data_IF_903387975660
#
_entry.id   IF_903387975660
#
_cell.length_a   1.000
_cell.length_b   1.000
_cell.length_c   1.000
_cell.angle_alpha   90.00
_cell.angle_beta   90.00
_cell.angle_gamma   90.00
#
_symmetry.space_group_name_H-M   'P 1'
#
loop_
_entity.id
_entity.type
_entity.pdbx_description
1 polymer ?
#
# COMPACT_ATOMS: atom_id res chain seq x y z
N UNK A 1 -12.80 -59.61 12.07
CA UNK A 1 -13.34 -58.00 11.42
C UNK A 1 -13.73 -56.65 12.32
N UNK A 2 -13.18 -56.25 13.04
CA UNK A 2 -13.46 -55.24 14.46
C UNK A 2 -14.89 -54.29 13.45
N UNK A 3 -16.15 -54.22 13.90
CA UNK A 3 -16.89 -53.81 13.56
C UNK A 3 -16.43 -52.17 13.97
N UNK A 4 -15.75 -51.52 13.63
CA UNK A 4 -15.95 -49.87 13.58
C UNK A 4 -17.42 -49.23 13.53
N UNK A 5 -17.56 -49.00 14.75
CA UNK A 5 -19.21 -48.08 15.28
C UNK A 5 -18.87 -47.22 14.19
N UNK A 6 -19.80 -46.87 13.12
CA UNK A 6 -20.24 -46.26 12.09
C UNK A 6 -20.87 -44.85 12.92
N UNK A 7 -21.35 -45.10 13.84
CA UNK A 7 -21.30 -43.31 14.34
C UNK A 7 -20.43 -42.78 15.00
N UNK A 8 -19.55 -43.07 15.20
CA UNK A 8 -18.44 -42.76 15.85
C UNK A 8 -17.07 -41.83 14.51
N UNK A 9 -17.26 -43.08 13.53
CA UNK A 9 -16.80 -41.94 12.36
C UNK A 9 -17.28 -41.02 11.59
N UNK A 10 -18.27 -41.14 11.52
CA UNK A 10 -19.10 -40.17 11.20
C UNK A 10 -19.17 -38.55 11.88
N UNK A 11 -19.19 -38.93 13.67
CA UNK A 11 -19.02 -37.71 14.12
C UNK A 11 -17.61 -36.92 14.20
N UNK A 12 -16.35 -37.92 13.95
CA UNK A 12 -15.14 -37.36 13.87
C UNK A 12 -14.80 -37.07 12.04
N UNK A 13 -15.72 -37.06 11.08
CA UNK A 13 -15.73 -36.85 9.92
C UNK A 13 -16.17 -35.32 10.26
N UNK A 14 -17.32 -35.34 10.42
CA UNK A 14 -18.17 -33.96 10.94
C UNK A 14 -17.24 -32.97 11.72
N UNK A 15 -16.68 -33.24 12.72
CA UNK A 15 -15.47 -32.53 13.39
C UNK A 15 -14.62 -31.88 12.94
N UNK A 16 -14.04 -32.83 12.02
CA UNK A 16 -13.07 -32.22 11.01
C UNK A 16 -13.22 -31.21 10.20
N UNK A 17 -14.67 -31.61 9.19
CA UNK A 17 -14.90 -30.62 8.57
C UNK A 17 -14.96 -28.81 8.94
N UNK A 18 -16.06 -29.22 10.45
CA UNK A 18 -15.87 -27.91 10.99
C UNK A 18 -14.77 -27.45 11.18
N UNK A 19 -13.68 -27.69 11.45
CA UNK A 19 -12.46 -27.63 11.86
C UNK A 19 -11.90 -26.75 10.76
N UNK A 20 -12.16 -27.37 9.39
CA UNK A 20 -11.50 -27.02 8.11
C UNK A 20 -12.36 -25.89 7.54
N UNK A 21 -13.58 -25.43 7.95
CA UNK A 21 -14.26 -24.59 7.57
C UNK A 21 -13.55 -23.31 8.37
N UNK A 22 -13.66 -23.67 9.60
CA UNK A 22 -13.05 -22.65 10.48
C UNK A 22 -11.96 -22.54 10.54
N UNK A 23 -10.93 -22.84 9.99
CA UNK A 23 -9.14 -22.87 9.29
C UNK A 23 -9.58 -21.64 7.78
N UNK A 24 -10.21 -22.11 7.19
CA UNK A 24 -11.04 -21.22 6.16
C UNK A 24 -10.99 -19.69 6.08
N UNK A 25 -12.31 -19.53 6.94
CA UNK A 25 -12.38 -18.41 7.63
C UNK A 25 -11.52 -17.24 8.01
N UNK A 26 -10.76 -18.05 9.15
CA UNK A 26 -9.62 -17.49 9.75
C UNK A 26 -8.54 -17.01 9.20
N UNK A 27 -8.21 -17.96 7.85
CA UNK A 27 -7.13 -17.45 6.86
C UNK A 27 -7.64 -15.97 6.02
N UNK A 28 -8.84 -15.88 5.41
CA UNK A 28 -9.49 -15.07 4.41
C UNK A 28 -9.53 -14.02 5.61
N UNK A 29 -9.90 -13.93 7.02
CA UNK A 29 -9.86 -12.61 7.33
C UNK A 29 -8.34 -12.29 7.68
N UNK A 30 -7.54 -13.39 8.24
CA UNK A 30 -6.10 -12.33 8.33
C UNK A 30 -5.37 -12.10 7.27
N UNK A 31 -5.98 -12.52 5.95
CA UNK A 31 -5.53 -11.69 4.54
C UNK A 31 -5.92 -10.29 4.11
N UNK A 32 -7.44 -10.24 4.21
CA UNK A 32 -7.62 -8.95 4.23
C UNK A 32 -7.58 -7.86 5.27
N UNK A 33 -7.23 -8.18 6.41
CA UNK A 33 -7.36 -7.22 7.74
C UNK A 33 -5.41 -6.11 7.35
N UNK A 34 -4.71 -6.66 6.91
CA UNK A 34 -3.30 -6.27 6.66
C UNK A 34 -3.07 -5.34 5.58
N UNK A 35 -4.22 -5.20 4.85
CA UNK A 35 -3.95 -4.23 3.44
C UNK A 35 -4.86 -2.72 3.48
N UNK A 36 -5.42 -2.74 5.07
CA UNK A 36 -6.32 -1.67 5.03
C UNK A 36 -5.54 -0.57 5.56
N UNK A 37 -5.02 -1.29 7.33
CA UNK A 37 -4.21 -0.33 8.23
C UNK A 37 -2.34 0.14 7.56
N UNK A 38 -2.24 -0.44 6.49
CA UNK A 38 -1.00 0.41 6.02
C UNK A 38 -1.03 1.05 5.32
N UNK A 39 -2.26 1.19 4.32
CA UNK A 39 -2.65 2.01 3.92
C UNK A 39 -2.90 3.56 4.14
N UNK A 40 -4.09 3.27 5.47
CA UNK A 40 -4.14 4.32 6.18
C UNK A 40 -3.51 4.96 7.11
N UNK A 41 -2.30 4.27 7.24
CA UNK A 41 -1.08 4.82 8.13
C UNK A 41 -0.53 5.62 7.09
N UNK A 42 -0.54 5.50 5.70
CA UNK A 42 0.76 5.95 4.75
C UNK A 42 0.22 7.37 4.39
N UNK A 43 -1.50 7.81 3.68
CA UNK A 43 -1.86 8.56 3.80
C UNK A 43 -2.37 9.55 5.43
N UNK A 44 -2.43 9.00 6.41
CA UNK A 44 -2.14 9.87 7.43
C UNK A 44 -0.78 10.83 7.52
N UNK A 45 0.28 9.72 7.42
CA UNK A 45 1.19 10.16 7.33
C UNK A 45 1.47 11.44 6.64
N UNK A 46 1.22 11.22 5.33
CA UNK A 46 1.26 12.36 4.39
C UNK A 46 0.51 13.49 4.58
N UNK A 47 -0.87 13.35 4.78
CA UNK A 47 -1.68 14.17 5.35
C UNK A 47 -1.47 15.25 6.29
N UNK A 48 -0.40 14.76 7.30
CA UNK A 48 -0.48 15.51 8.92
C UNK A 48 0.73 15.76 8.62
N UNK A 49 1.71 15.74 7.47
CA UNK A 49 3.09 16.10 7.78
C UNK A 49 3.61 17.07 6.31
N UNK A 50 3.00 16.73 5.13
CA UNK A 50 2.83 17.41 4.39
C UNK A 50 2.17 18.85 3.90
N UNK A 51 2.97 20.12 3.73
CA UNK A 51 2.42 20.73 3.16
C UNK A 51 1.32 21.12 2.60
N UNK A 52 0.70 20.54 2.10
CA UNK A 52 -0.09 20.04 -0.15
C UNK A 52 -1.39 20.03 1.22
N UNK A 53 -2.59 20.86 0.41
CA UNK A 53 -3.84 21.46 0.45
C UNK A 53 -4.62 19.90 0.39
N UNK A 54 -4.19 19.57 -0.61
CA UNK A 54 -5.26 17.96 -1.33
C UNK A 54 -4.51 17.11 -1.38
N UNK A 55 -4.17 16.05 -0.84
CA UNK A 55 -3.62 14.81 -1.01
C UNK A 55 -4.86 13.51 -1.45
N UNK A 56 -4.27 13.27 -2.69
CA UNK A 56 -5.12 11.96 -3.20
C UNK A 56 -4.76 11.10 -2.68
N UNK A 57 -4.71 9.45 -2.16
CA UNK A 57 -4.04 8.58 -2.95
C UNK A 57 -5.16 7.71 -3.62
N UNK A 58 -3.90 6.43 -4.50
CA UNK A 58 -4.48 5.24 -5.03
C UNK A 58 -3.58 4.69 -4.86
N UNK A 59 -4.14 3.27 -4.72
CA UNK A 59 -3.35 2.15 -4.42
C UNK A 59 -2.93 1.39 -6.07
N UNK A 60 -2.00 1.84 -6.34
CA UNK A 60 -1.11 0.75 -8.12
C UNK A 60 -2.02 0.11 -8.63
N UNK A 61 -2.40 -0.91 -7.35
CA UNK A 61 -3.09 -2.27 -7.27
C UNK A 61 -4.03 -2.17 -9.01
N UNK A 62 -4.56 -1.09 -9.17
CA UNK A 62 -6.12 -0.58 -9.94
C UNK A 62 -6.06 -0.02 -11.26
N UNK A 63 -5.05 1.15 -11.20
CA UNK A 63 -4.81 2.01 -12.59
C UNK A 63 -3.39 2.22 -13.23
N UNK A 64 -2.73 0.39 -13.76
CA UNK A 64 -1.80 0.60 -14.89
C UNK A 64 -1.66 1.48 -15.75
N UNK A 65 -2.76 2.76 -15.78
CA UNK A 65 -3.07 3.30 -17.20
C UNK A 65 -2.71 5.00 -16.58
N UNK A 66 -2.35 4.46 -15.28
CA UNK A 66 -1.15 6.07 -14.83
C UNK A 66 -0.43 6.33 -14.19
N UNK A 67 0.47 5.28 -14.78
CA UNK A 67 2.04 5.11 -14.31
C UNK A 67 2.88 5.46 -15.30
N UNK A 68 3.62 6.23 -15.17
CA UNK A 68 4.11 7.13 -15.93
C UNK A 68 5.55 6.16 -16.59
N UNK A 69 5.95 5.42 -15.71
CA UNK A 69 7.39 4.60 -16.23
C UNK A 69 6.89 3.08 -15.41
N UNK A 70 5.68 2.28 -16.11
CA UNK A 70 5.40 1.06 -15.73
C UNK A 70 6.84 -0.16 -15.50
N UNK A 71 7.96 0.50 -16.28
CA UNK A 71 8.43 -0.59 -16.21
C UNK A 71 9.39 -0.68 -14.86
N UNK A 72 9.68 0.42 -14.68
CA UNK A 72 10.62 1.26 -12.79
C UNK A 72 9.38 0.52 -11.94
N UNK A 73 8.07 0.50 -12.21
CA UNK A 73 7.40 -0.27 -11.69
C UNK A 73 6.97 -1.32 -11.16
N UNK A 74 6.56 -1.75 -12.45
CA UNK A 74 6.45 -3.10 -12.75
C UNK A 74 7.71 -4.32 -11.06
N UNK A 75 8.84 -3.73 -11.64
CA UNK A 75 9.58 -4.46 -10.29
C UNK A 75 8.95 -4.57 -9.04
N UNK A 76 8.02 -3.86 -8.45
CA UNK A 76 7.65 -3.53 -7.29
C UNK A 76 6.31 -4.31 -7.03
N UNK A 77 5.72 -5.24 -6.47
CA UNK A 77 4.68 -5.63 -5.83
C UNK A 77 3.46 -4.85 -5.11
N UNK A 78 4.02 -3.67 -4.59
CA UNK A 78 4.02 -2.75 -3.05
C UNK A 78 3.73 -1.28 -3.26
N UNK A 79 3.18 -0.80 -4.57
CA UNK A 79 3.04 0.21 -5.10
C UNK A 79 2.30 1.16 -4.51
N UNK A 80 2.24 2.52 -4.09
CA UNK A 80 1.31 3.63 -4.03
C UNK A 80 1.57 4.69 -4.65
N UNK A 81 0.54 5.51 -5.34
CA UNK A 81 0.57 7.00 -6.10
C UNK A 81 -0.52 7.61 -4.75
N UNK A 82 0.23 9.29 -4.76
CA UNK A 82 -0.78 10.48 -4.32
C UNK A 82 -0.43 11.36 -5.22
N UNK A 83 -1.75 12.15 -5.59
CA UNK A 83 -1.82 13.26 -6.81
C UNK A 83 -1.28 14.39 -5.17
N UNK A 84 -0.73 15.29 -5.22
CA UNK A 84 -0.49 16.52 -4.28
C UNK A 84 -0.49 17.96 -4.97
N UNK A 85 -1.61 18.56 -4.17
CA UNK A 85 -2.08 19.48 -5.33
C UNK A 85 -1.80 21.09 -4.25
N UNK A 86 -1.80 21.86 -4.63
CA UNK A 86 -2.13 23.37 -3.69
C UNK A 86 -0.42 23.33 -2.34
N UNK A 87 0.50 22.97 -3.05
CA UNK A 87 1.75 22.89 -2.02
C UNK A 87 2.03 23.87 -1.55
N UNK A 88 2.42 24.34 -0.26
CA UNK A 88 3.12 25.97 0.28
C UNK A 88 4.10 25.24 0.20
N UNK A 89 5.32 24.97 -0.68
CA UNK A 89 6.98 24.92 -0.80
C UNK A 89 7.80 25.90 -1.78
N UNK A 90 8.84 26.50 -1.07
CA UNK A 90 9.50 27.01 -2.30
C UNK A 90 10.07 26.71 -3.41
N UNK A 91 9.91 25.53 -3.17
CA UNK A 91 10.42 24.52 -4.60
C UNK A 91 9.97 22.72 -4.65
N UNK A 92 9.99 22.46 -5.76
CA UNK A 92 9.27 20.80 -5.92
C UNK A 92 11.06 20.26 -5.00
N UNK A 93 12.07 21.03 -4.92
CA UNK A 93 13.06 19.89 -4.70
C UNK A 93 12.83 19.95 -2.86
N UNK A 94 11.97 21.34 -2.29
CA UNK A 94 11.91 20.81 -1.01
C UNK A 94 10.94 20.24 -0.42
N UNK A 95 10.22 19.94 -1.63
CA UNK A 95 8.62 18.84 -1.31
C UNK A 95 9.37 17.41 -1.34
N UNK A 96 10.27 17.56 -2.44
CA UNK A 96 10.63 16.18 -2.50
C UNK A 96 11.37 15.85 -1.35
N UNK A 97 12.39 16.87 -1.03
CA UNK A 97 13.29 16.03 0.19
C UNK A 97 12.89 15.55 1.22
N UNK A 98 11.57 16.61 1.86
CA UNK A 98 10.55 16.91 2.69
C UNK A 98 9.79 15.44 2.32
N UNK A 99 9.24 14.90 1.83
CA UNK A 99 8.43 13.94 1.47
C UNK A 99 8.86 12.57 1.93
N UNK A 100 10.58 12.15 1.07
CA UNK A 100 11.55 11.64 1.53
C UNK A 100 11.63 11.65 2.99
N UNK A 101 12.09 12.26 3.44
CA UNK A 101 12.69 12.41 5.15
C UNK A 101 11.54 11.96 5.78
N UNK A 102 9.81 12.17 5.51
CA UNK A 102 8.79 11.86 5.82
C UNK A 102 8.64 10.37 6.18
N UNK A 103 8.83 9.85 5.03
CA UNK A 103 8.71 8.13 4.93
C UNK A 103 9.59 7.72 5.44
N UNK A 104 10.98 8.10 5.56
CA UNK A 104 12.40 7.38 5.92
C UNK A 104 11.77 7.50 7.40
N UNK A 105 11.68 8.66 8.03
CA UNK A 105 11.17 8.79 9.71
C UNK A 105 9.93 7.74 10.06
N UNK A 106 8.78 7.50 9.23
CA UNK A 106 7.93 6.49 9.55
C UNK A 106 8.37 5.43 9.25
N UNK A 107 9.52 4.78 8.28
CA UNK A 107 10.46 3.32 8.18
C UNK A 107 9.04 2.98 7.22
N UNK A 108 8.57 3.62 5.96
CA UNK A 108 7.81 3.16 5.32
C UNK A 108 8.11 2.89 4.00
N UNK A 109 8.92 3.52 3.67
CA UNK A 109 9.97 3.66 2.30
C UNK A 109 10.75 2.38 2.29
N UNK A 110 10.83 1.43 2.96
CA UNK A 110 11.64 0.63 2.95
C UNK A 110 10.75 -1.15 2.19
N UNK A 111 9.57 -0.34 2.84
CA UNK A 111 8.80 -1.75 2.17
C UNK A 111 7.64 -1.41 1.36
N UNK A 112 7.97 -0.12 0.59
CA UNK A 112 6.91 0.01 -0.26
C UNK A 112 7.40 0.94 -1.51
N UNK A 113 6.95 1.30 -2.25
CA UNK A 113 7.52 2.16 -3.42
C UNK A 113 6.08 3.43 -3.53
N UNK A 114 6.85 4.23 -4.25
CA UNK A 114 5.69 5.56 -4.23
C UNK A 114 6.26 6.17 -5.12
N UNK A 115 5.05 7.10 -5.75
CA UNK A 115 4.93 7.59 -6.83
C UNK A 115 4.07 9.05 -6.64
N UNK A 116 4.71 9.80 -6.80
CA UNK A 116 3.80 11.14 -6.39
C UNK A 116 3.71 11.76 -7.73
N UNK A 117 2.53 12.51 -7.85
CA UNK A 117 2.36 13.89 -8.97
C UNK A 117 2.07 14.78 -8.05
N UNK A 118 2.67 15.83 -8.44
CA UNK A 118 2.33 17.54 -8.17
C UNK A 118 1.55 18.33 -9.10
N UNK A 119 0.25 18.49 -8.67
CA UNK A 119 0.14 19.22 -9.83
C UNK A 119 -0.05 20.88 -9.38
N UNK A 120 0.22 21.42 -10.61
CA UNK A 120 0.21 23.06 -10.72
C UNK A 120 1.17 23.45 -10.01
N UNK A 121 2.45 22.96 -10.02
CA UNK A 121 3.70 23.68 -8.86
C UNK A 121 4.41 24.41 -9.93
N UNK A 122 3.86 26.10 -9.77
CA UNK A 122 4.82 26.60 -10.37
C UNK A 122 3.93 26.58 -11.91
N UNK A 123 2.87 26.56 -12.20
CA UNK A 123 2.03 25.89 -13.36
C UNK A 123 2.52 24.88 -14.42
N UNK A 124 3.20 24.20 -13.16
CA UNK A 124 3.33 22.83 -14.46
C UNK A 124 3.17 21.31 -13.26
N UNK A 125 3.09 20.40 -13.89
CA UNK A 125 2.50 19.68 -13.12
C UNK A 125 4.01 18.64 -13.29
N UNK A 126 4.67 18.48 -11.95
CA UNK A 126 5.62 17.31 -11.83
C UNK A 126 5.13 16.06 -11.02
N UNK A 127 6.46 14.86 -11.01
CA UNK A 127 6.07 13.89 -11.05
C UNK A 127 7.74 13.40 -10.31
N UNK A 128 7.52 12.79 -9.48
CA UNK A 128 8.89 12.09 -9.01
C UNK A 128 8.17 10.46 -8.34
N UNK A 129 9.49 9.60 -8.36
CA UNK A 129 8.99 8.26 -7.51
C UNK A 129 10.28 7.79 -6.59
N UNK A 130 9.66 7.57 -5.19
CA UNK A 130 10.73 6.81 -4.36
C UNK A 130 10.44 5.25 -4.27
N UNK A 131 12.06 4.73 -4.56
CA UNK A 131 12.02 3.50 -4.12
C UNK A 131 13.05 3.04 -3.27
N UNK A 132 13.05 2.28 -2.34
CA UNK A 132 13.62 1.87 -1.34
C UNK A 132 14.32 3.32 -0.48
N UNK A 133 13.55 4.08 -0.18
CA UNK A 133 13.42 5.58 0.44
C UNK A 133 14.64 6.82 -0.35
N UNK A 134 14.97 5.85 -1.07
CA UNK A 134 16.01 6.97 -2.90
C UNK A 134 14.69 7.55 -3.86
N UNK A 135 14.96 8.92 -4.35
CA UNK A 135 14.33 9.59 -4.78
C UNK A 135 15.08 9.11 -6.02
N UNK A 136 14.43 8.75 -7.07
CA UNK A 136 14.51 8.11 -8.42
C UNK A 136 14.09 9.66 -9.34
N UNK A 137 15.08 10.22 -10.04
CA UNK A 137 14.91 11.18 -10.69
C UNK A 137 14.95 10.90 -12.33
N UNK A 138 14.62 11.23 -13.20
CA UNK A 138 14.40 10.50 -14.54
C UNK A 138 15.43 11.30 -15.37
#
# INVERSE_FOLDING_TARGET
MKKINSKRVFLLITVFALFLVGLFFVGTFTLGMGKGYTSARIENTINKQCKCETIESAKLQFKESMLVDQEKMKKHTNAFMFILSNCDYLSVSDLKSDVVSLLVKARICEDYNFQFIVKNFNGQDQRFIIDNCNLIEN
#
